data_IF_857260136137
#
_entry.id   IF_857260136137
#
_cell.length_a   1.000
_cell.length_b   1.000
_cell.length_c   1.000
_cell.angle_alpha   90.00
_cell.angle_beta   90.00
_cell.angle_gamma   90.00
#
_symmetry.space_group_name_H-M   'P 1'
#
loop_
_entity.id
_entity.type
_entity.pdbx_description
1 polymer ?
#
# COMPACT_ATOMS: atom_id res chain seq x y z
N UNK A 1 2.97 26.87 -7.32
CA UNK A 1 3.99 27.16 -6.35
C UNK A 1 3.40 25.86 -5.30
N UNK A 2 4.25 24.71 -5.20
CA UNK A 2 3.49 23.79 -3.88
C UNK A 2 4.08 24.23 -2.58
N UNK A 3 3.38 24.31 -1.79
CA UNK A 3 3.18 24.53 -0.37
C UNK A 3 3.49 23.16 0.66
N UNK A 4 5.25 23.17 0.95
CA UNK A 4 5.88 22.36 1.67
C UNK A 4 5.09 22.32 3.25
N UNK A 5 4.39 21.06 3.27
CA UNK A 5 3.74 20.81 4.39
C UNK A 5 5.06 19.89 5.85
N UNK A 6 5.42 20.83 6.74
CA UNK A 6 6.12 19.62 7.72
C UNK A 6 5.08 18.43 8.35
N UNK A 7 5.59 16.77 7.76
CA UNK A 7 5.12 15.81 7.99
C UNK A 7 5.21 15.52 9.28
N UNK A 8 5.46 16.39 10.44
CA UNK A 8 5.94 15.76 11.59
C UNK A 8 4.97 16.79 12.02
N UNK A 9 4.13 17.61 12.07
CA UNK A 9 3.20 18.18 12.90
C UNK A 9 1.80 17.25 12.78
N UNK A 10 1.54 16.59 11.84
CA UNK A 10 0.56 15.65 11.41
C UNK A 10 0.19 14.55 11.53
N UNK A 11 -0.26 13.82 11.58
CA UNK A 11 -0.53 12.34 12.12
C UNK A 11 -0.29 11.92 10.71
N UNK A 12 0.24 11.02 9.95
CA UNK A 12 0.08 10.43 8.77
C UNK A 12 -0.93 8.98 9.12
N UNK A 13 -2.16 9.34 9.05
CA UNK A 13 -2.94 8.17 8.88
C UNK A 13 -2.72 7.33 7.69
N UNK A 14 -2.76 6.31 7.97
CA UNK A 14 -2.46 5.11 6.14
C UNK A 14 -3.42 4.41 6.82
N UNK A 15 -4.82 4.44 6.08
CA UNK A 15 -5.90 3.87 5.85
C UNK A 15 -6.02 2.64 5.33
N UNK A 16 -5.67 1.45 6.07
CA UNK A 16 -5.51 0.18 5.01
C UNK A 16 -6.87 -0.62 4.62
N UNK A 17 -6.77 -0.44 3.45
CA UNK A 17 -8.40 -1.49 2.89
C UNK A 17 -8.02 -2.57 3.22
N UNK A 18 -9.90 -2.94 3.80
CA UNK A 18 -9.58 -4.53 4.02
C UNK A 18 -9.63 -5.22 2.58
N UNK A 19 -8.71 -5.86 2.50
CA UNK A 19 -8.86 -6.90 0.99
C UNK A 19 -10.11 -6.98 0.56
N UNK A 20 -10.92 -7.55 1.30
CA UNK A 20 -12.44 -7.80 0.86
C UNK A 20 -13.36 -6.46 0.04
N UNK A 21 -12.98 -5.58 0.91
CA UNK A 21 -13.99 -4.26 0.48
C UNK A 21 -13.37 -3.49 -0.83
N UNK A 22 -12.51 -3.76 -1.49
CA UNK A 22 -11.39 -2.97 -2.77
C UNK A 22 -11.12 -3.48 -4.09
N UNK A 23 -11.05 -5.11 -3.60
CA UNK A 23 -10.63 -5.90 -4.35
C UNK A 23 -12.11 -6.80 -5.57
N UNK A 24 -12.72 -6.40 -4.74
CA UNK A 24 -14.41 -7.62 -5.32
C UNK A 24 -14.90 -6.32 -6.85
N UNK A 25 -14.46 -4.50 -7.04
CA UNK A 25 -14.77 -4.12 -7.88
C UNK A 25 -14.12 -3.41 -9.16
N UNK A 26 -13.01 -2.98 -9.11
CA UNK A 26 -12.57 -2.42 -10.10
C UNK A 26 -10.82 -2.93 -10.63
N UNK A 27 -10.97 -3.92 -11.68
CA UNK A 27 -9.70 -3.75 -12.53
C UNK A 27 -8.33 -3.88 -12.00
N UNK A 28 -8.07 -4.64 -11.00
CA UNK A 28 -7.19 -4.96 -10.22
C UNK A 28 -5.55 -4.60 -11.31
N UNK A 29 -4.99 -3.93 -11.38
CA UNK A 29 -3.82 -3.65 -12.19
C UNK A 29 -2.57 -4.49 -11.77
N UNK A 30 -2.51 -5.38 -12.54
CA UNK A 30 -1.43 -6.43 -11.90
C UNK A 30 -0.16 -5.96 -11.00
N UNK A 31 0.29 -4.55 -11.55
CA UNK A 31 1.72 -4.38 -10.74
C UNK A 31 1.23 -3.61 -9.36
N UNK A 32 -0.43 -3.37 -8.73
CA UNK A 32 -0.47 -3.02 -7.44
C UNK A 32 -0.52 -3.86 -6.91
N UNK A 33 0.33 -4.20 -5.72
CA UNK A 33 0.53 -5.09 -4.47
C UNK A 33 0.41 -4.43 -3.53
N UNK A 34 -1.01 -4.76 -2.94
CA UNK A 34 -1.65 -4.82 -2.03
C UNK A 34 -0.76 -5.96 -0.59
N UNK A 35 -0.59 -4.27 0.68
CA UNK A 35 0.13 -5.21 1.56
C UNK A 35 -0.36 -5.91 2.45
N UNK A 36 -1.23 -6.04 2.41
CA UNK A 36 -2.48 -7.43 3.22
C UNK A 36 -1.99 -9.10 2.28
N UNK A 37 -1.79 -8.63 1.06
CA UNK A 37 -1.80 -9.62 0.38
C UNK A 37 -0.01 -10.61 0.78
N UNK A 38 0.46 -10.99 1.06
CA UNK A 38 1.48 -11.76 1.83
C UNK A 38 2.63 -12.48 0.86
N UNK A 39 1.64 -12.91 0.06
CA UNK A 39 2.69 -14.08 -0.71
C UNK A 39 2.78 -12.76 -2.17
N UNK A 40 2.27 -11.87 -2.24
CA UNK A 40 2.20 -10.79 -3.59
C UNK A 40 3.45 -10.14 -3.28
N UNK A 41 3.57 -9.40 -2.22
CA UNK A 41 4.82 -8.79 -1.41
C UNK A 41 6.32 -9.42 -0.98
N UNK A 42 6.19 -10.74 -0.72
CA UNK A 42 7.26 -11.70 -1.01
C UNK A 42 7.72 -11.82 -2.41
N UNK A 43 6.97 -11.79 -3.60
CA UNK A 43 7.24 -11.94 -4.82
C UNK A 43 7.84 -10.57 -5.43
N UNK A 44 6.91 -9.82 -5.05
CA UNK A 44 7.68 -8.28 -5.49
C UNK A 44 8.72 -8.14 -5.08
N UNK A 45 8.69 -7.82 -3.44
CA UNK A 45 10.20 -7.71 -2.60
C UNK A 45 11.02 -8.64 -2.64
N UNK A 46 10.95 -9.70 -2.73
CA UNK A 46 11.65 -11.03 -2.34
C UNK A 46 11.38 -11.17 -0.94
N UNK A 47 12.10 -12.31 -0.57
CA UNK A 47 12.82 -12.63 0.97
C UNK A 47 13.59 -10.93 1.47
N UNK A 48 13.21 -9.95 2.20
CA UNK A 48 14.34 -9.18 2.60
C UNK A 48 15.20 -10.14 3.91
N UNK A 49 16.40 -10.54 2.74
CA UNK A 49 17.43 -11.29 3.49
C UNK A 49 18.78 -10.70 4.48
N UNK A 50 18.56 -11.07 5.68
CA UNK A 50 19.37 -10.33 7.22
C UNK A 50 20.45 -9.65 6.91
#
# INVERSE_FOLDING_TARGET
>A
MWIDVDPYQYQLHVTIPTIDSTIESENIDERVVYIGDVEKRKQAYGICGE
#
